data_IF_895873821839
#
_entry.id   IF_895873821839
#
_cell.length_a   1.000
_cell.length_b   1.000
_cell.length_c   1.000
_cell.angle_alpha   90.00
_cell.angle_beta   90.00
_cell.angle_gamma   90.00
#
_symmetry.space_group_name_H-M   'P 1'
#
loop_
_entity.id
_entity.type
_entity.pdbx_description
1 polymer ?
#
# COMPACT_ATOMS: atom_id res chain seq x y z
N UNK A 1 56.42 -44.83 -23.40
CA UNK A 1 55.55 -44.11 -23.13
C UNK A 1 54.47 -43.90 -21.86
N UNK A 2 54.94 -43.94 -20.67
CA UNK A 2 54.49 -44.66 -19.36
C UNK A 2 54.42 -43.67 -18.37
N UNK A 3 55.63 -43.11 -18.34
CA UNK A 3 56.16 -42.18 -17.17
C UNK A 3 55.51 -40.77 -17.31
N UNK A 4 55.14 -40.48 -18.49
CA UNK A 4 55.35 -38.76 -19.43
C UNK A 4 53.22 -38.57 -18.97
N UNK A 5 52.64 -39.89 -18.71
CA UNK A 5 51.20 -39.36 -18.82
C UNK A 5 50.66 -39.48 -17.03
N UNK A 6 51.64 -40.06 -16.29
CA UNK A 6 51.34 -39.91 -14.77
C UNK A 6 51.96 -38.60 -14.16
N UNK A 7 52.55 -38.17 -14.73
CA UNK A 7 52.98 -36.39 -13.86
C UNK A 7 51.99 -35.41 -14.61
N UNK A 8 51.33 -35.69 -15.57
CA UNK A 8 50.04 -34.69 -16.53
C UNK A 8 49.37 -34.98 -15.47
N UNK A 9 48.77 -36.45 -15.00
CA UNK A 9 47.08 -36.49 -13.95
C UNK A 9 47.31 -36.04 -12.39
N UNK A 10 48.41 -36.44 -11.94
CA UNK A 10 48.42 -35.74 -10.67
C UNK A 10 48.88 -34.05 -10.67
N UNK A 11 49.50 -33.57 -11.61
CA UNK A 11 49.45 -32.15 -11.19
C UNK A 11 48.28 -30.99 -11.56
N UNK A 12 47.23 -32.04 -12.39
CA UNK A 12 45.69 -31.64 -13.16
C UNK A 12 44.96 -31.57 -11.53
N UNK A 13 45.06 -33.12 -10.68
CA UNK A 13 44.00 -32.90 -9.18
C UNK A 13 44.71 -32.45 -8.68
N UNK A 14 46.13 -31.53 -8.27
CA UNK A 14 46.33 -30.39 -7.55
C UNK A 14 45.77 -29.17 -8.00
N UNK A 15 45.83 -28.75 -9.18
CA UNK A 15 45.15 -27.30 -9.45
C UNK A 15 43.84 -27.52 -9.27
N UNK A 16 43.04 -29.07 -9.33
CA UNK A 16 41.28 -29.10 -9.12
C UNK A 16 41.21 -28.89 -7.56
N UNK A 17 42.01 -29.20 -7.28
CA UNK A 17 41.98 -29.04 -5.17
C UNK A 17 41.68 -27.79 -5.12
N UNK A 18 42.87 -26.76 -5.46
CA UNK A 18 42.79 -25.55 -5.51
C UNK A 18 41.67 -24.41 -5.91
N UNK A 19 41.40 -24.65 -7.16
CA UNK A 19 40.20 -24.81 -7.95
C UNK A 19 39.15 -24.54 -6.35
N UNK A 20 38.60 -25.82 -6.41
CA UNK A 20 37.46 -25.73 -5.67
C UNK A 20 37.79 -25.11 -4.17
N UNK A 21 38.57 -25.42 -3.79
CA UNK A 21 38.74 -24.82 -2.40
C UNK A 21 38.69 -22.90 -2.08
N UNK A 22 39.33 -22.63 -3.71
CA UNK A 22 39.30 -21.14 -3.25
C UNK A 22 37.96 -20.47 -3.87
N UNK A 23 36.81 -21.29 -4.54
CA UNK A 23 35.82 -21.35 -4.88
C UNK A 23 34.93 -21.25 -3.82
N UNK A 24 35.18 -22.53 -2.83
CA UNK A 24 34.06 -22.05 -1.71
C UNK A 24 34.31 -21.25 -0.74
N UNK A 25 35.85 -20.97 -0.78
CA UNK A 25 36.16 -19.23 0.18
C UNK A 25 35.67 -18.44 -0.28
N UNK A 26 35.40 -18.01 -1.43
CA UNK A 26 34.54 -17.00 -1.86
C UNK A 26 33.06 -17.19 -1.70
N UNK A 27 32.44 -18.46 -1.79
CA UNK A 27 31.34 -18.57 -1.62
C UNK A 27 30.77 -18.67 -0.30
N UNK A 28 31.78 -18.72 0.87
CA UNK A 28 31.71 -18.61 2.07
C UNK A 28 31.54 -16.87 2.31
N UNK A 29 32.25 -16.16 1.77
CA UNK A 29 32.71 -15.22 2.00
C UNK A 29 31.52 -13.93 1.75
N UNK A 30 31.05 -14.38 0.18
CA UNK A 30 29.68 -14.33 -0.32
C UNK A 30 28.45 -14.48 0.26
N UNK A 31 28.43 -15.47 0.93
CA UNK A 31 27.39 -15.95 2.28
C UNK A 31 27.51 -14.97 3.50
N UNK A 32 28.59 -14.40 4.08
CA UNK A 32 28.77 -13.86 5.13
C UNK A 32 28.37 -12.66 4.76
N UNK A 33 28.89 -11.55 4.02
CA UNK A 33 28.07 -10.33 3.44
C UNK A 33 26.74 -10.90 2.70
N UNK A 34 26.05 -11.29 2.18
CA UNK A 34 24.62 -12.07 2.24
C UNK A 34 23.99 -11.89 3.53
N UNK A 35 24.07 -12.83 4.12
CA UNK A 35 23.67 -12.88 5.19
C UNK A 35 23.88 -11.71 6.74
N UNK A 36 25.17 -11.09 6.64
CA UNK A 36 25.57 -9.76 7.29
C UNK A 36 24.09 -8.38 6.20
N UNK A 37 23.92 -8.00 5.39
CA UNK A 37 23.51 -7.66 4.89
C UNK A 37 21.86 -7.86 4.90
N UNK A 38 21.33 -9.27 5.01
CA UNK A 38 20.29 -9.79 5.26
C UNK A 38 19.64 -9.25 7.29
N UNK A 39 20.72 -9.28 7.94
CA UNK A 39 20.61 -9.23 9.08
C UNK A 39 20.39 -7.53 9.77
N UNK A 40 21.03 -6.88 8.72
CA UNK A 40 21.04 -5.37 8.62
C UNK A 40 19.68 -5.27 8.00
N UNK A 41 19.08 -5.27 7.00
CA UNK A 41 18.15 -5.07 6.34
C UNK A 41 16.81 -5.48 6.98
N UNK A 42 16.61 -6.31 8.04
CA UNK A 42 15.55 -6.91 9.07
C UNK A 42 15.83 -6.38 10.08
N UNK A 43 17.09 -5.49 10.54
CA UNK A 43 17.24 -4.35 11.80
C UNK A 43 16.95 -3.29 11.08
N UNK A 44 16.87 -2.59 9.78
CA UNK A 44 16.44 -1.72 9.30
C UNK A 44 14.61 -1.48 9.45
N UNK A 45 14.19 -2.77 8.64
CA UNK A 45 12.95 -2.97 8.90
C UNK A 45 12.03 -2.97 10.05
N UNK A 46 12.72 -3.40 11.02
CA UNK A 46 12.74 -3.81 12.70
C UNK A 46 12.42 -2.42 12.87
N UNK A 47 13.43 -1.28 13.31
CA UNK A 47 13.59 -0.30 13.39
C UNK A 47 12.47 0.86 12.87
N UNK A 48 11.97 0.52 11.59
CA UNK A 48 11.36 1.37 10.96
C UNK A 48 9.56 1.27 11.24
N UNK A 49 9.50 -0.03 11.51
CA UNK A 49 8.22 -0.70 12.05
C UNK A 49 8.49 -0.31 13.82
N UNK A 50 9.37 -0.05 14.36
CA UNK A 50 9.33 0.05 15.85
C UNK A 50 8.89 1.94 15.59
N UNK A 51 9.06 2.88 15.08
CA UNK A 51 9.21 3.84 14.64
C UNK A 51 7.97 4.08 14.31
N UNK A 52 7.04 3.39 13.65
CA UNK A 52 5.91 3.61 12.80
C UNK A 52 5.06 3.53 14.07
N UNK A 53 5.36 2.17 14.60
CA UNK A 53 4.38 1.80 15.70
C UNK A 53 4.65 2.77 16.78
N UNK A 54 5.54 3.53 17.48
CA UNK A 54 5.36 4.62 18.09
C UNK A 54 4.98 5.75 17.58
N UNK A 55 5.28 6.20 16.44
CA UNK A 55 4.17 7.46 15.94
C UNK A 55 2.85 7.14 15.81
N UNK A 56 2.28 5.62 15.83
CA UNK A 56 1.09 5.18 15.33
C UNK A 56 0.30 5.58 17.24
N UNK A 57 1.52 4.91 18.57
CA UNK A 57 0.92 5.46 19.33
C UNK A 57 0.99 6.66 20.49
N UNK A 58 1.84 7.41 19.70
CA UNK A 58 1.42 8.60 19.97
C UNK A 58 0.81 9.44 19.38
N UNK A 59 0.37 8.90 18.27
CA UNK A 59 -0.59 9.95 17.53
C UNK A 59 -2.14 9.07 18.05
N UNK A 60 -1.86 7.64 18.38
CA UNK A 60 -3.60 7.18 18.72
C UNK A 60 -3.96 7.77 20.60
N UNK A 61 -2.53 8.46 21.26
CA UNK A 61 -2.47 9.08 22.61
C UNK A 61 -3.29 10.64 22.06
N UNK A 62 -2.14 10.98 21.36
CA UNK A 62 -3.08 12.41 20.81
C UNK A 62 -4.03 12.48 20.32
N UNK A 63 -4.92 11.49 19.86
CA UNK A 63 -6.48 11.42 19.31
C UNK A 63 -6.94 10.95 20.89
N UNK A 64 -6.89 10.12 21.16
CA UNK A 64 -7.51 10.03 22.97
C UNK A 64 -7.56 11.28 23.71
N UNK A 65 -6.53 11.67 23.67
CA UNK A 65 -6.38 13.13 24.18
C UNK A 65 -7.36 14.25 23.88
N UNK A 66 -7.65 14.31 23.01
CA UNK A 66 -8.21 14.95 21.54
C UNK A 66 -9.80 14.55 21.69
N UNK A 67 -9.81 13.23 21.83
CA UNK A 67 -11.63 12.77 22.05
C UNK A 67 -12.23 13.32 22.90
N UNK A 68 -11.15 13.89 24.29
CA UNK A 68 -12.02 14.64 25.69
C UNK A 68 -12.81 15.45 24.89
N UNK A 69 -13.92 15.52 24.21
CA UNK A 69 -15.30 17.04 24.20
C UNK A 69 -15.09 18.16 23.59
N UNK A 70 -13.76 18.44 22.60
CA UNK A 70 -13.71 19.22 21.72
C UNK A 70 -12.94 19.35 20.23
N UNK A 71 -12.30 17.96 19.83
CA UNK A 71 -11.76 18.18 18.77
C UNK A 71 -12.86 16.85 17.93
N UNK A 72 -13.32 17.29 16.63
CA UNK A 72 -13.36 16.28 15.26
C UNK A 72 -12.31 16.01 14.91
N UNK A 73 -11.95 14.45 14.86
CA UNK A 73 -11.02 13.50 14.10
C UNK A 73 -11.33 12.98 12.65
N UNK A 74 -11.07 13.42 11.92
CA UNK A 74 -11.58 12.34 10.70
C UNK A 74 -10.30 12.10 10.06
N UNK A 75 -10.46 10.70 10.34
CA UNK A 75 -9.52 9.71 9.53
C UNK A 75 -9.78 9.42 8.13
N UNK A 76 -8.82 9.48 7.39
CA UNK A 76 -9.15 8.99 6.03
C UNK A 76 -7.93 8.22 5.59
N UNK A 77 -8.62 7.39 5.06
CA UNK A 77 -7.11 6.01 4.38
C UNK A 77 -7.07 5.97 2.69
N UNK A 78 -6.01 6.72 2.14
CA UNK A 78 -5.76 6.59 0.82
C UNK A 78 -5.76 5.03 -0.12
N UNK A 79 -6.77 4.39 -0.73
CA UNK A 79 -6.61 2.86 -0.74
C UNK A 79 -7.51 1.76 -0.11
N UNK A 80 -7.22 0.93 -0.89
CA UNK A 80 -8.11 -0.42 -0.07
C UNK A 80 -7.24 -1.35 -0.53
N UNK A 81 -5.76 -1.03 -0.30
CA UNK A 81 -4.96 -2.34 0.33
C UNK A 81 -4.91 -3.04 1.35
N UNK A 82 -4.48 -4.15 1.46
CA UNK A 82 -4.84 -5.49 2.80
C UNK A 82 -4.82 -5.24 3.96
N UNK A 83 -3.73 -4.02 4.00
CA UNK A 83 -3.14 -3.35 5.48
C UNK A 83 -5.07 -2.32 5.95
N UNK A 84 -5.65 -1.75 5.06
CA UNK A 84 -6.78 -1.09 5.47
C UNK A 84 -7.58 -2.31 6.41
N UNK A 85 -7.52 -3.58 5.84
CA UNK A 85 -8.42 -4.48 6.84
C UNK A 85 -7.85 -5.17 8.04
N UNK A 86 -6.36 -5.20 7.68
CA UNK A 86 -5.79 -6.23 8.17
C UNK A 86 -4.80 -5.57 9.56
N UNK A 87 -4.63 -4.08 9.56
CA UNK A 87 -4.17 -3.12 10.23
C UNK A 87 -4.49 -1.96 11.06
N UNK A 88 -4.78 -1.04 9.86
CA UNK A 88 -5.66 -0.05 10.04
C UNK A 88 -6.95 0.15 10.71
N UNK A 89 -7.83 -1.00 10.31
CA UNK A 89 -8.72 -1.64 10.88
C UNK A 89 -8.91 -1.95 12.43
N UNK A 90 -8.21 -2.87 12.89
CA UNK A 90 -8.16 -3.17 14.24
C UNK A 90 -7.66 -2.25 15.22
N UNK A 91 -6.43 -1.30 14.13
CA UNK A 91 -5.69 -0.26 15.44
C UNK A 91 -6.91 0.42 15.75
N UNK A 92 -7.60 0.97 14.74
CA UNK A 92 -8.79 2.22 15.32
C UNK A 92 -9.79 1.60 15.88
N UNK A 93 -10.34 0.70 15.77
CA UNK A 93 -11.54 0.06 16.79
C UNK A 93 -11.29 0.71 18.35
N UNK A 94 -10.35 0.41 18.40
CA UNK A 94 -10.26 0.96 20.00
C UNK A 94 -10.11 2.79 20.11
N UNK A 95 -10.65 3.19 19.27
CA UNK A 95 -10.72 5.02 19.47
C UNK A 95 -12.27 5.48 19.60
N UNK A 96 -13.53 4.39 19.56
CA UNK A 96 -14.60 4.66 19.05
C UNK A 96 -15.09 5.33 17.55
N UNK A 97 -13.93 5.33 17.06
CA UNK A 97 -13.94 6.76 15.97
C UNK A 97 -13.71 5.50 14.41
N UNK A 98 -14.69 5.88 13.45
CA UNK A 98 -14.64 5.43 12.26
C UNK A 98 -14.27 6.63 11.27
N UNK A 99 -13.44 5.75 10.01
CA UNK A 99 -12.38 6.12 9.53
C UNK A 99 -13.30 6.02 8.01
N UNK A 100 -12.59 6.79 7.24
CA UNK A 100 -12.95 6.78 5.63
C UNK A 100 -12.23 6.37 4.47
N UNK A 101 -12.26 5.49 3.94
CA UNK A 101 -11.51 5.00 3.25
C UNK A 101 -11.62 5.22 1.03
N UNK A 102 -10.96 5.31 0.19
CA UNK A 102 -11.21 5.68 -1.01
C UNK A 102 -10.63 4.59 -2.02
N UNK A 103 -12.27 4.70 -2.67
CA UNK A 103 -12.26 3.84 -3.71
C UNK A 103 -11.52 4.63 -5.12
N UNK A 104 -10.86 3.99 -5.56
CA UNK A 104 -10.03 4.73 -6.94
C UNK A 104 -10.22 4.18 -8.11
N UNK A 105 -10.12 4.77 -9.60
CA UNK A 105 -10.17 4.54 -10.77
C UNK A 105 -11.04 3.47 -10.91
N UNK A 106 -11.74 3.18 -10.63
CA UNK A 106 -12.98 2.12 -10.72
C UNK A 106 -12.66 0.69 -10.36
N UNK A 107 -11.33 0.35 -9.51
CA UNK A 107 -10.76 -0.61 -8.87
C UNK A 107 -12.27 -1.51 -7.94
N UNK A 108 -12.94 -2.60 -7.68
CA UNK A 108 -13.67 -2.57 -7.04
C UNK A 108 -12.94 -3.83 -6.03
N UNK A 109 -13.45 -3.97 -4.74
CA UNK A 109 -12.68 -4.92 -3.90
C UNK A 109 -12.86 -6.07 -4.17
N UNK A 110 -12.04 -6.86 -4.24
CA UNK A 110 -11.48 -8.35 -4.97
C UNK A 110 -10.98 -8.44 -6.04
N UNK A 111 -11.05 -7.56 -6.81
CA UNK A 111 -9.95 -7.37 -8.31
C UNK A 111 -8.90 -7.49 -8.20
N UNK A 112 -8.22 -7.36 -7.07
CA UNK A 112 -7.15 -7.55 -7.16
C UNK A 112 -6.59 -8.47 -6.22
N UNK A 113 -5.48 -8.99 -5.63
CA UNK A 113 -4.74 -9.66 -5.29
C UNK A 113 -4.26 -8.96 -3.99
N UNK A 114 -3.81 -7.96 -4.18
CA UNK A 114 -2.96 -7.31 -2.78
C UNK A 114 -4.21 -6.32 -2.30
N UNK A 115 -5.81 -6.00 -2.76
CA UNK A 115 -6.44 -5.37 -2.18
C UNK A 115 -7.18 -6.00 -1.30
N UNK A 116 -8.40 -5.33 -0.33
CA UNK A 116 -9.30 -5.86 0.42
C UNK A 116 -10.14 -6.66 -0.50
N UNK A 117 -10.81 -8.08 0.17
CA UNK A 117 -11.72 -8.79 -0.91
C UNK A 117 -12.83 -8.06 -0.89
N UNK A 118 -13.99 -8.79 -1.54
CA UNK A 118 -16.00 -8.32 -1.32
C UNK A 118 -16.20 -8.32 0.50
N UNK A 119 -15.68 -9.41 0.25
CA UNK A 119 -16.00 -9.83 2.25
C UNK A 119 -15.65 -8.80 2.94
N UNK A 120 -14.10 -8.48 2.91
CA UNK A 120 -13.98 -7.71 4.16
C UNK A 120 -14.72 -6.00 3.47
N UNK A 121 -14.68 -5.70 2.26
CA UNK A 121 -15.13 -4.36 2.41
C UNK A 121 -16.48 -4.33 2.87
N UNK A 122 -17.43 -5.84 2.66
CA UNK A 122 -18.70 -5.92 3.18
C UNK A 122 -18.87 -5.30 4.86
N UNK A 123 -17.85 -6.30 5.36
CA UNK A 123 -17.95 -6.06 6.42
C UNK A 123 -16.92 -4.51 7.43
N UNK A 124 -16.49 -4.17 6.54
CA UNK A 124 -15.88 -2.18 7.20
C UNK A 124 -17.03 -1.65 7.10
N UNK A 125 -18.24 -1.97 5.98
CA UNK A 125 -19.40 -0.70 5.77
C UNK A 125 -20.26 -1.19 6.86
N UNK A 126 -20.48 -2.66 7.42
CA UNK A 126 -21.38 -3.13 8.25
C UNK A 126 -21.19 -2.57 9.41
N UNK A 127 -19.78 -2.60 9.68
CA UNK A 127 -18.94 -1.84 11.10
C UNK A 127 -18.99 -0.33 11.00
N UNK A 128 -19.82 0.10 9.89
CA UNK A 128 -19.96 1.83 10.17
C UNK A 128 -18.83 2.46 9.34
N UNK A 129 -17.60 2.02 8.64
CA UNK A 129 -16.86 2.78 7.96
C UNK A 129 -17.24 3.15 6.78
N UNK A 130 -17.30 4.42 6.57
CA UNK A 130 -17.31 5.29 5.42
C UNK A 130 -16.77 4.99 4.10
N UNK A 131 -16.92 5.12 2.59
CA UNK A 131 -16.34 5.23 1.70
C UNK A 131 -16.34 6.04 0.73
N UNK A 132 -15.40 6.87 -0.07
CA UNK A 132 -15.53 7.87 -0.74
C UNK A 132 -14.89 7.61 -2.43
N UNK A 133 -15.14 7.85 -3.14
CA UNK A 133 -14.80 8.11 -4.75
C UNK A 133 -13.43 8.89 -5.11
N UNK A 134 -12.55 8.37 -5.80
CA UNK A 134 -11.78 9.11 -6.48
C UNK A 134 -11.25 8.40 -7.51
N UNK A 135 -10.94 10.00 -8.58
CA UNK A 135 -10.11 9.46 -9.64
C UNK A 135 -8.86 10.11 -10.41
N UNK A 136 -7.85 9.20 -10.35
CA UNK A 136 -6.27 9.69 -10.88
C UNK A 136 -6.75 10.41 -11.86
N UNK A 137 -6.34 12.48 -12.06
CA UNK A 137 -6.47 12.85 -12.91
C UNK A 137 -4.54 12.37 -13.97
N UNK A 138 -4.62 12.12 -15.03
CA UNK A 138 -3.63 11.86 -16.17
C UNK A 138 -2.63 13.62 -16.36
N UNK A 139 -2.01 13.39 -17.05
CA UNK A 139 -0.85 14.32 -16.93
C UNK A 139 -1.82 15.35 -18.24
N UNK A 140 -2.21 14.94 -19.42
CA UNK A 140 -3.01 15.18 -20.55
C UNK A 140 -4.63 15.62 -19.68
N UNK A 141 -5.08 15.45 -18.83
CA UNK A 141 -6.76 15.30 -18.86
C UNK A 141 -6.89 16.58 -18.45
N UNK A 142 -7.63 17.34 -19.36
CA UNK A 142 -9.52 17.94 -19.49
C UNK A 142 -10.29 17.38 -18.61
N UNK A 143 -11.13 18.81 -18.53
CA UNK A 143 -12.57 18.49 -17.64
C UNK A 143 -13.21 17.35 -17.99
N UNK A 144 -13.29 17.10 -19.39
CA UNK A 144 -13.97 16.14 -20.48
C UNK A 144 -13.78 14.23 -20.14
N UNK A 145 -12.28 14.63 -20.37
CA UNK A 145 -11.76 12.99 -19.91
C UNK A 145 -11.27 12.74 -18.51
N UNK A 146 -11.95 14.10 -17.48
CA UNK A 146 -11.70 13.14 -15.99
C UNK A 146 -13.31 12.69 -15.68
N UNK A 147 -14.10 13.57 -16.44
CA UNK A 147 -15.73 13.34 -16.24
C UNK A 147 -15.95 11.95 -16.85
N UNK A 148 -15.30 11.28 -17.74
CA UNK A 148 -15.45 10.56 -18.46
C UNK A 148 -14.73 9.05 -18.15
N UNK A 149 -13.81 9.76 -17.01
CA UNK A 149 -13.51 8.26 -16.29
C UNK A 149 -14.09 7.78 -14.46
N UNK A 150 -14.67 9.03 -14.30
CA UNK A 150 -15.45 9.15 -12.94
C UNK A 150 -16.45 8.62 -13.97
N UNK A 151 -17.21 8.49 -14.64
CA UNK A 151 -18.51 8.22 -14.72
C UNK A 151 -18.42 6.52 -15.39
N UNK A 152 -17.23 6.37 -15.91
CA UNK A 152 -16.79 4.72 -15.97
C UNK A 152 -16.42 4.08 -14.73
N UNK A 153 -15.95 4.79 -14.01
CA UNK A 153 -15.54 4.23 -12.38
C UNK A 153 -17.12 3.92 -12.07
N UNK A 154 -17.41 5.05 -11.96
CA UNK A 154 -19.37 5.21 -10.99
C UNK A 154 -19.70 3.62 -11.63
N UNK A 155 -19.92 3.62 -12.92
CA UNK A 155 -20.57 2.78 -13.95
C UNK A 155 -20.25 1.46 -13.33
N UNK A 156 -19.02 0.94 -13.39
CA UNK A 156 -18.19 0.03 -12.84
C UNK A 156 -18.37 -0.82 -11.47
N UNK A 157 -18.20 0.38 -10.59
CA UNK A 157 -18.69 0.46 -9.53
C UNK A 157 -19.98 -0.15 -8.98
N UNK A 158 -20.98 0.40 -9.60
CA UNK A 158 -22.72 -0.18 -9.55
C UNK A 158 -22.77 -1.04 -10.00
N UNK A 159 -22.23 -1.34 -11.14
CA UNK A 159 -22.36 -3.32 -11.76
C UNK A 159 -21.95 -3.99 -10.82
N UNK A 160 -20.62 -3.79 -9.68
CA UNK A 160 -20.13 -4.58 -8.66
C UNK A 160 -21.44 -4.52 -7.10
N UNK A 161 -22.75 -3.66 -7.55
CA UNK A 161 -22.96 -3.53 -6.43
C UNK A 161 -22.66 -2.57 -5.01
N UNK A 162 -21.63 -2.12 -5.93
CA UNK A 162 -21.05 -0.53 -4.76
C UNK A 162 -21.87 0.07 -4.81
N UNK A 163 -22.68 0.97 -3.96
CA UNK A 163 -23.47 2.33 -3.90
C UNK A 163 -22.55 3.17 -4.05
N UNK A 164 -23.47 3.92 -4.60
CA UNK A 164 -22.52 5.76 -4.76
C UNK A 164 -22.22 6.37 -3.47
N UNK A 165 -21.18 6.83 -2.68
CA UNK A 165 -21.22 7.59 -1.65
C UNK A 165 -21.33 8.93 -1.72
N UNK A 166 -21.41 9.70 -0.73
CA UNK A 166 -21.92 11.21 -0.90
C UNK A 166 -20.53 11.93 -0.82
N UNK A 167 -19.72 11.02 -0.82
CA UNK A 167 -18.13 11.92 -0.90
C UNK A 167 -16.83 11.86 -2.07
N UNK A 168 -16.55 12.64 -2.86
CA UNK A 168 -15.61 12.61 -3.94
C UNK A 168 -14.44 13.11 -3.14
N UNK A 169 -12.95 12.37 -3.55
CA UNK A 169 -11.70 13.40 -2.73
C UNK A 169 -11.00 13.04 -3.97
N UNK A 170 -10.18 14.38 -3.98
CA UNK A 170 -8.56 14.34 -4.84
C UNK A 170 -8.00 15.46 -4.26
N UNK A 171 -6.74 15.42 -4.98
CA UNK A 171 -5.64 15.90 -4.40
C UNK A 171 -5.71 17.55 -4.63
N UNK A 172 -5.27 18.15 -4.27
CA UNK A 172 -5.36 20.03 -4.07
C UNK A 172 -4.75 20.43 -4.98
N UNK A 173 -4.03 19.52 -6.25
CA UNK A 173 -3.36 20.02 -7.63
C UNK A 173 -4.26 19.24 -8.77
N UNK A 174 -4.82 18.61 -8.71
CA UNK A 174 -5.87 17.72 -9.11
C UNK A 174 -7.33 18.68 -9.26
N UNK A 175 -7.50 19.62 -8.35
CA UNK A 175 -8.71 20.18 -8.36
C UNK A 175 -8.99 21.35 -9.12
N UNK A 176 -9.95 21.54 -9.64
CA UNK A 176 -10.16 22.56 -11.15
C UNK A 176 -12.00 22.97 -10.22
N UNK A 177 -11.90 24.18 -10.30
CA UNK A 177 -13.37 25.06 -9.62
C UNK A 177 -14.36 23.76 -10.58
N UNK A 178 -14.34 24.10 -11.85
CA UNK A 178 -15.45 23.02 -13.07
C UNK A 178 -15.97 21.76 -12.77
N UNK A 179 -15.33 21.57 -11.76
CA UNK A 179 -15.58 19.68 -11.30
C UNK A 179 -16.78 19.87 -9.97
N UNK A 180 -16.64 21.28 -9.58
CA UNK A 180 -17.64 21.46 -8.46
C UNK A 180 -18.91 21.27 -9.27
N UNK A 181 -19.45 21.46 -10.31
CA UNK A 181 -20.84 21.56 -11.08
C UNK A 181 -20.36 20.08 -11.35
N UNK A 182 -20.17 19.35 -12.09
CA UNK A 182 -19.94 17.44 -12.54
C UNK A 182 -20.22 17.04 -11.23
N UNK A 183 -19.28 16.99 -10.22
CA UNK A 183 -19.66 16.34 -8.70
C UNK A 183 -21.23 16.71 -8.49
N UNK A 184 -21.22 17.45 -8.10
CA UNK A 184 -23.11 18.19 -7.63
C UNK A 184 -23.65 17.52 -8.48
N UNK A 185 -23.61 17.54 -9.93
CA UNK A 185 -24.68 16.75 -10.63
C UNK A 185 -24.95 15.35 -10.46
N UNK A 186 -23.91 14.87 -9.69
CA UNK A 186 -23.45 13.44 -9.72
C UNK A 186 -23.93 12.79 -7.99
N UNK A 187 -24.32 14.16 -7.03
CA UNK A 187 -25.01 14.01 -5.83
C UNK A 187 -23.92 13.93 -5.07
N UNK A 188 -22.30 14.26 -5.28
CA UNK A 188 -21.05 14.14 -4.73
C UNK A 188 -21.48 15.83 -3.90
N UNK A 189 -21.24 15.51 -2.37
CA UNK A 189 -20.51 16.22 -1.54
C UNK A 189 -19.19 16.86 -2.02
N UNK A 190 -18.62 17.31 -2.16
CA UNK A 190 -17.03 17.40 -2.65
C UNK A 190 -15.97 18.05 -1.40
N UNK A 191 -15.63 17.21 -0.79
CA UNK A 191 -14.46 17.77 0.24
C UNK A 191 -12.92 17.76 -0.18
N UNK A 192 -12.66 19.13 -0.13
CA UNK A 192 -11.30 18.95 -0.33
C UNK A 192 -10.62 18.64 0.74
N UNK A 193 -10.09 17.48 0.71
CA UNK A 193 -9.31 17.42 1.54
C UNK A 193 -7.30 17.96 0.95
N UNK A 194 -6.76 18.34 1.43
CA UNK A 194 -5.65 19.31 1.17
C UNK A 194 -4.79 17.61 2.40
N UNK A 195 -4.00 17.22 1.60
CA UNK A 195 -2.92 16.23 2.11
C UNK A 195 -1.58 16.69 1.85
#
# INVERSE_FOLDING_TARGET
MKILAGIITIAGIVVLAFLILDNKAEQRKVQQVAAEDEKKTQSLEYIEMEELENQDKEKQKELKAKANGNQDILITVDGIDKSLYTTVYPGVAGLESRGTFILKDGIAPGERPEDISREEFDDLVVNGWNYAYSVSMQEDNNLENWTALLDAAIGHWNECGIGTPDVYVCSATQYQEAMDVVLQERVFGVWKIIL
#
